data_IF_320753201180
#
_entry.id   IF_320753201180
#
_cell.length_a   1.000
_cell.length_b   1.000
_cell.length_c   1.000
_cell.angle_alpha   90.00
_cell.angle_beta   90.00
_cell.angle_gamma   90.00
#
_symmetry.space_group_name_H-M   'P 1'
#
loop_
_entity.id
_entity.type
_entity.pdbx_description
1 polymer ?
#
# COMPACT_ATOMS: atom_id res chain seq x y z
N UNK A 1 -1.15 12.92 -5.23
CA UNK A 1 -0.24 13.63 -4.51
C UNK A 1 -0.04 13.08 -3.25
N UNK A 2 0.82 12.79 -2.80
CA UNK A 2 1.11 12.03 -1.08
C UNK A 2 1.67 13.21 -0.91
N UNK A 3 0.85 13.28 0.74
CA UNK A 3 1.22 14.23 1.52
C UNK A 3 2.06 13.33 2.58
N UNK A 4 2.89 14.17 3.47
CA UNK A 4 3.88 13.56 4.39
C UNK A 4 2.88 14.75 5.74
N UNK A 5 2.14 13.96 6.39
CA UNK A 5 1.45 14.28 7.60
C UNK A 5 2.09 13.78 9.05
N UNK A 6 2.00 14.32 9.91
CA UNK A 6 2.08 14.03 10.99
C UNK A 6 1.39 13.32 11.97
N UNK A 7 1.19 12.26 11.92
CA UNK A 7 -0.14 11.49 13.03
C UNK A 7 -0.08 11.06 14.03
N UNK A 8 -1.08 10.78 14.70
CA UNK A 8 -1.28 9.82 16.02
C UNK A 8 -0.93 8.27 15.84
N UNK A 9 -0.01 7.91 16.89
CA UNK A 9 0.06 6.45 16.70
C UNK A 9 -0.92 5.39 17.09
N UNK A 10 -1.23 4.68 16.62
CA UNK A 10 -2.59 3.37 16.94
C UNK A 10 -1.65 3.30 18.35
N UNK A 11 -2.94 2.46 19.57
CA UNK A 11 -2.25 1.82 21.06
C UNK A 11 -1.41 0.96 20.81
N UNK A 12 -1.74 -0.11 19.30
CA UNK A 12 -0.88 -1.60 19.01
C UNK A 12 0.28 -1.25 18.98
N UNK A 13 0.48 0.17 17.84
CA UNK A 13 2.13 0.76 17.84
C UNK A 13 2.46 0.97 18.85
N UNK A 14 1.94 1.88 19.56
CA UNK A 14 2.82 2.42 21.19
C UNK A 14 3.39 1.14 22.14
N UNK A 15 2.11 0.12 22.06
CA UNK A 15 2.48 -0.82 22.35
C UNK A 15 3.49 -2.08 22.20
N UNK A 16 3.46 -2.08 21.25
CA UNK A 16 5.34 -2.57 20.41
C UNK A 16 6.36 -2.06 20.61
N UNK A 17 6.30 -0.40 21.25
CA UNK A 17 7.66 0.44 20.75
C UNK A 17 8.12 0.10 22.71
N UNK A 18 7.19 0.20 23.35
CA UNK A 18 7.30 -0.30 24.70
C UNK A 18 7.99 -1.68 25.03
N UNK A 19 6.88 -2.44 24.11
CA UNK A 19 7.86 -3.70 24.09
C UNK A 19 9.08 -4.17 23.67
N UNK A 20 9.78 -3.59 22.79
CA UNK A 20 11.20 -3.22 22.08
C UNK A 20 12.08 -2.76 23.22
N UNK A 21 11.62 -1.77 24.14
CA UNK A 21 12.55 -1.87 25.34
C UNK A 21 13.02 -2.55 26.07
N UNK A 22 12.07 -3.83 26.28
CA UNK A 22 11.93 -4.95 27.13
C UNK A 22 12.56 -6.10 26.44
N UNK A 23 13.41 -6.36 25.26
CA UNK A 23 13.53 -7.51 24.81
C UNK A 23 14.31 -8.11 25.46
N UNK A 24 15.76 -8.01 26.19
CA UNK A 24 16.66 -8.49 26.80
C UNK A 24 16.69 -8.59 28.22
N UNK A 25 15.90 -7.29 29.06
CA UNK A 25 15.79 -7.35 30.54
C UNK A 25 14.83 -6.19 30.65
N UNK A 26 14.90 -5.84 31.71
CA UNK A 26 13.85 -4.26 32.55
C UNK A 26 14.05 -3.51 31.87
N UNK A 27 13.17 -2.67 31.22
CA UNK A 27 13.24 -1.81 29.95
C UNK A 27 12.64 -1.12 30.48
N UNK A 28 12.83 0.72 30.17
CA UNK A 28 12.08 1.29 30.79
C UNK A 28 11.36 2.21 29.19
N UNK A 29 9.90 2.60 29.17
CA UNK A 29 9.40 3.24 27.94
C UNK A 29 9.18 4.33 28.57
N UNK A 30 9.36 5.58 28.29
CA UNK A 30 9.06 7.04 28.75
C UNK A 30 8.08 7.43 27.28
N UNK A 31 6.84 7.73 27.43
CA UNK A 31 5.58 8.42 26.82
C UNK A 31 5.36 9.76 27.20
N UNK A 32 5.82 10.58 26.29
CA UNK A 32 5.88 11.99 26.28
C UNK A 32 4.33 12.43 25.66
N UNK A 33 3.06 11.86 26.50
CA UNK A 33 1.61 11.95 25.99
C UNK A 33 0.92 11.70 27.56
N UNK A 34 -0.38 11.87 28.11
CA UNK A 34 -0.94 11.89 29.13
C UNK A 34 -1.85 10.65 28.71
N UNK A 35 -1.97 10.33 29.84
CA UNK A 35 -2.67 8.61 29.95
C UNK A 35 -4.16 8.53 29.18
N UNK A 36 -4.97 9.89 29.40
CA UNK A 36 -6.40 10.66 28.93
C UNK A 36 -5.96 10.57 27.31
N UNK A 37 -5.00 10.61 26.54
CA UNK A 37 -4.90 11.16 25.49
C UNK A 37 -4.67 9.94 24.50
N UNK A 38 -4.04 9.05 25.48
CA UNK A 38 -3.58 7.55 25.16
C UNK A 38 -4.88 6.80 24.94
N UNK A 39 -6.03 7.13 25.68
CA UNK A 39 -6.80 6.22 26.22
C UNK A 39 -8.37 6.52 25.25
N UNK A 40 -8.42 8.07 25.10
CA UNK A 40 -9.32 9.01 24.40
C UNK A 40 -9.39 8.93 23.00
N UNK A 41 -7.88 9.37 22.20
CA UNK A 41 -7.80 10.07 21.44
C UNK A 41 -6.95 9.27 20.22
N UNK A 42 -6.47 7.95 20.71
CA UNK A 42 -5.80 7.05 19.76
C UNK A 42 -6.33 5.89 19.43
N UNK A 43 -6.69 5.56 18.10
CA UNK A 43 -7.20 4.36 17.56
C UNK A 43 -7.04 2.95 18.22
N UNK A 44 -7.00 1.78 17.99
CA UNK A 44 -7.01 0.64 19.16
C UNK A 44 -5.38 0.36 18.10
N UNK A 45 -6.08 0.13 16.67
CA UNK A 45 -5.02 -0.19 15.52
C UNK A 45 -4.99 0.38 14.33
N UNK A 46 -4.29 0.34 13.44
CA UNK A 46 -3.78 1.24 12.67
C UNK A 46 -4.62 0.97 11.05
N UNK A 47 -5.11 1.61 10.63
CA UNK A 47 -5.87 1.34 9.52
C UNK A 47 -4.99 0.82 8.67
N UNK A 48 -5.37 -0.22 7.46
CA UNK A 48 -4.74 -0.90 7.12
C UNK A 48 -3.98 -0.40 5.56
N UNK A 49 -3.17 -0.90 5.24
CA UNK A 49 -2.22 -0.05 4.32
C UNK A 49 -3.08 0.41 2.97
N UNK A 50 -3.49 -0.72 2.59
CA UNK A 50 -4.31 -1.49 1.22
C UNK A 50 -5.00 -0.19 1.14
N UNK A 51 -5.49 0.41 2.22
CA UNK A 51 -6.57 1.52 1.91
C UNK A 51 -6.35 2.76 2.02
N UNK A 52 -4.98 3.13 2.17
CA UNK A 52 -4.10 4.51 1.82
C UNK A 52 -3.82 4.30 0.50
N UNK A 53 -3.16 3.31 0.04
CA UNK A 53 -1.88 3.40 -1.07
C UNK A 53 -2.75 3.20 -2.54
N UNK A 54 -2.27 3.36 -3.30
CA UNK A 54 -2.69 3.00 -4.60
C UNK A 54 -2.57 1.44 -5.25
N UNK A 55 -3.20 1.01 -5.53
CA UNK A 55 -3.19 -0.76 -5.75
C UNK A 55 -3.07 -1.09 -6.83
N UNK A 56 -2.39 0.13 -7.81
CA UNK A 56 -1.73 -0.12 -9.19
C UNK A 56 -0.51 -1.58 -8.91
N UNK A 57 0.72 -1.58 -8.43
CA UNK A 57 1.47 -2.81 -8.19
C UNK A 57 -0.03 -3.95 -7.78
N UNK A 58 -0.15 -4.04 -6.99
CA UNK A 58 -0.82 -5.45 -6.30
C UNK A 58 -1.43 -6.30 -7.72
N UNK A 59 -2.39 -4.62 -8.62
CA UNK A 59 -3.29 -4.86 -9.38
C UNK A 59 -2.51 -5.91 -10.56
N UNK A 60 -1.30 -5.43 -10.27
CA UNK A 60 -0.47 -5.52 -12.34
C UNK A 60 0.45 -7.26 -11.09
N UNK A 61 0.71 -7.09 -10.18
CA UNK A 61 0.95 -8.52 -9.59
C UNK A 61 -0.41 -9.49 -9.52
N UNK A 62 -1.27 -9.20 -9.62
CA UNK A 62 -2.56 -10.31 -9.96
C UNK A 62 -2.44 -10.46 -10.77
N UNK A 63 -2.68 -9.62 -11.81
CA UNK A 63 -2.96 -10.00 -13.10
C UNK A 63 -1.70 -10.70 -13.74
N UNK A 64 -0.74 -10.84 -13.52
CA UNK A 64 0.82 -11.45 -13.46
C UNK A 64 0.65 -13.01 -12.97
N UNK A 65 0.37 -13.31 -12.10
CA UNK A 65 -0.09 -14.75 -11.86
C UNK A 65 -1.25 -14.98 -12.08
N UNK A 66 -2.44 -14.40 -13.32
CA UNK A 66 -3.11 -15.12 -14.16
C UNK A 66 -4.34 -15.05 -13.31
N UNK A 67 -4.47 -14.13 -12.38
CA UNK A 67 -5.75 -13.70 -11.98
C UNK A 67 -6.74 -12.76 -12.43
N UNK A 68 -7.70 -12.84 -13.02
CA UNK A 68 -8.57 -12.49 -14.36
C UNK A 68 -9.39 -11.66 -13.27
N UNK A 69 -9.68 -11.64 -12.15
CA UNK A 69 -10.75 -11.00 -11.79
C UNK A 69 -10.29 -10.65 -10.26
N UNK A 70 -9.07 -9.37 -10.36
CA UNK A 70 -9.09 -8.88 -8.99
C UNK A 70 -10.25 -8.90 -8.11
N UNK A 71 -11.34 -8.11 -8.23
CA UNK A 71 -12.31 -7.56 -7.47
C UNK A 71 -12.97 -8.54 -6.86
N UNK A 72 -12.81 -10.06 -7.46
CA UNK A 72 -13.41 -11.42 -6.72
C UNK A 72 -12.49 -12.05 -5.84
N UNK A 73 -11.72 -11.22 -5.84
CA UNK A 73 -10.38 -12.00 -4.73
C UNK A 73 -10.73 -12.12 -3.32
N UNK A 74 -10.38 -12.63 -2.46
CA UNK A 74 -11.00 -13.50 -0.95
C UNK A 74 -9.59 -12.13 -0.16
N UNK A 75 -9.85 -10.87 -0.43
CA UNK A 75 -8.56 -9.68 0.41
C UNK A 75 -9.33 -9.92 1.78
N UNK A 76 -8.26 -9.77 2.59
CA UNK A 76 -8.76 -10.21 4.56
C UNK A 76 -9.47 -8.47 4.93
N UNK A 77 -8.92 -7.31 3.60
CA UNK A 77 -9.95 -6.28 4.20
C UNK A 77 -9.70 -6.07 2.42
N UNK A 78 -11.05 -6.00 1.79
CA UNK A 78 -11.41 -5.53 0.50
C UNK A 78 -10.98 -3.88 0.27
N UNK A 79 -9.89 -3.97 -0.78
CA UNK A 79 -9.80 -2.46 -1.09
C UNK A 79 -11.26 -1.80 -1.65
N UNK A 80 -11.35 -0.29 -1.79
CA UNK A 80 -12.57 0.35 -2.28
C UNK A 80 -12.62 0.15 -3.63
N UNK A 81 -13.39 -0.32 -3.96
CA UNK A 81 -14.06 -0.99 -5.67
C UNK A 81 -13.66 0.37 -6.66
N UNK A 82 -13.44 1.93 -6.37
CA UNK A 82 -13.35 2.52 -7.26
C UNK A 82 -11.95 2.51 -7.10
N UNK A 83 -11.34 2.17 -6.29
CA UNK A 83 -9.86 1.88 -6.10
C UNK A 83 -9.08 1.30 -7.34
N UNK A 84 -9.84 -0.05 -7.22
CA UNK A 84 -9.64 -1.19 -7.85
C UNK A 84 -9.67 -0.54 -9.68
N UNK A 85 -10.77 0.37 -9.92
CA UNK A 85 -11.17 0.53 -11.06
C UNK A 85 -10.40 1.82 -11.59
N UNK A 86 -9.79 2.53 -10.93
CA UNK A 86 -8.70 3.51 -11.19
C UNK A 86 -7.23 2.88 -11.26
N UNK A 87 -7.06 1.76 -10.68
CA UNK A 87 -5.70 1.13 -11.00
C UNK A 87 -5.90 0.31 -12.03
N UNK A 88 -6.81 -0.37 -12.64
CA UNK A 88 -7.02 -0.76 -14.39
C UNK A 88 -6.93 0.41 -15.03
N UNK A 89 -7.48 1.51 -14.82
CA UNK A 89 -6.79 2.63 -15.80
C UNK A 89 -5.86 2.99 -15.72
N UNK A 90 -5.46 3.13 -14.79
CA UNK A 90 -4.05 3.74 -14.79
C UNK A 90 -2.78 2.39 -15.18
N UNK A 91 -3.57 1.32 -15.19
CA UNK A 91 -2.49 0.42 -16.42
C UNK A 91 -2.36 0.24 -17.50
N UNK A 92 -3.63 0.05 -18.23
CA UNK A 92 -4.31 0.81 -19.44
C UNK A 92 -3.46 1.54 -20.08
N UNK A 93 -3.41 3.03 -19.41
CA UNK A 93 -2.97 4.37 -20.03
C UNK A 93 -0.96 3.84 -19.92
N UNK A 94 -0.98 3.65 -18.84
CA UNK A 94 0.63 2.95 -18.69
C UNK A 94 1.01 1.78 -19.71
N UNK A 95 0.06 1.30 -20.73
CA UNK A 95 0.28 0.03 -21.67
C UNK A 95 0.77 -1.33 -20.95
N UNK A 96 0.37 -1.54 -19.71
CA UNK A 96 1.00 -2.24 -18.93
C UNK A 96 -0.43 -3.56 -19.27
N UNK A 97 -1.39 -3.21 -19.12
CA UNK A 97 -3.09 -3.96 -19.54
C UNK A 97 -3.28 -3.26 -21.06
N UNK A 98 -3.49 -4.76 -21.37
CA UNK A 98 -4.49 -4.07 -22.70
C UNK A 98 -6.04 -3.94 -22.68
N UNK A 99 -6.50 -3.32 -23.92
CA UNK A 99 -7.83 -2.48 -23.55
C UNK A 99 -9.20 -3.94 -22.75
N UNK A 100 -8.74 -5.09 -22.97
CA UNK A 100 -9.26 -6.52 -22.34
C UNK A 100 -8.42 -6.69 -20.64
N UNK A 101 -7.77 -6.14 -20.28
CA UNK A 101 -7.23 -6.14 -18.87
C UNK A 101 -6.28 -7.20 -18.97
N UNK A 102 -5.51 -7.81 -19.86
CA UNK A 102 -4.75 -8.85 -20.05
C UNK A 102 -3.47 -8.33 -19.69
N UNK A 103 -2.52 -8.97 -19.56
CA UNK A 103 -0.68 -8.34 -19.12
C UNK A 103 -0.52 -8.46 -20.55
N UNK A 104 0.65 -7.41 -20.92
CA UNK A 104 0.93 -6.88 -22.45
C UNK A 104 2.36 -7.17 -22.03
N UNK A 105 3.63 -7.69 -22.86
CA UNK A 105 5.09 -7.38 -22.61
C UNK A 105 5.31 -6.49 -22.05
N UNK A 106 5.09 -5.74 -22.29
CA UNK A 106 5.59 -4.57 -21.77
C UNK A 106 5.25 -4.72 -19.90
N UNK A 107 3.94 -4.80 -19.64
CA UNK A 107 3.56 -5.41 -18.51
C UNK A 107 4.30 -6.29 -17.34
N UNK A 108 4.64 -7.77 -18.54
CA UNK A 108 5.93 -8.45 -17.73
C UNK A 108 7.14 -8.13 -17.46
N UNK A 109 7.53 -6.76 -18.61
CA UNK A 109 9.31 -6.84 -18.48
C UNK A 109 9.13 -5.28 -17.02
N UNK A 110 7.91 -4.64 -16.90
CA UNK A 110 7.77 -4.06 -15.34
C UNK A 110 8.35 -4.90 -14.21
N UNK A 111 7.22 -5.75 -14.25
CA UNK A 111 7.42 -6.68 -13.04
C UNK A 111 8.79 -7.27 -12.81
N UNK A 112 9.25 -7.57 -13.77
CA UNK A 112 10.58 -8.34 -13.62
C UNK A 112 11.61 -7.86 -13.54
N UNK A 113 12.38 -6.40 -13.54
CA UNK A 113 13.37 -5.89 -13.18
C UNK A 113 13.59 -4.32 -12.74
N UNK A 114 12.70 -3.87 -12.24
CA UNK A 114 12.05 -2.34 -12.12
C UNK A 114 11.13 -2.43 -11.17
N UNK A 115 11.16 -1.99 -9.55
CA UNK A 115 9.93 -1.36 -9.07
C UNK A 115 9.79 -0.25 -9.12
N UNK A 116 8.45 0.27 -10.76
CA UNK A 116 8.48 1.12 -11.50
C UNK A 116 7.08 1.88 -10.34
N UNK A 117 7.23 3.51 -9.59
CA UNK A 117 6.71 3.82 -9.32
C UNK A 117 6.02 4.69 -10.17
N UNK A 118 4.66 4.90 -10.36
CA UNK A 118 3.78 5.51 -11.50
C UNK A 118 4.62 6.70 -12.55
N UNK A 119 5.92 7.65 -11.65
CA UNK A 119 6.44 8.67 -12.26
C UNK A 119 7.65 8.30 -12.65
N UNK A 120 8.34 7.19 -12.71
CA UNK A 120 9.62 6.70 -13.27
C UNK A 120 9.12 6.03 -14.93
N UNK A 121 8.11 5.52 -15.38
CA UNK A 121 7.43 5.06 -16.06
C UNK A 121 7.52 5.92 -17.43
N UNK A 122 6.57 7.26 -16.79
CA UNK A 122 6.58 8.49 -17.70
C UNK A 122 7.70 8.43 -18.17
N UNK A 123 9.15 9.10 -17.33
CA UNK A 123 9.93 9.29 -17.77
C UNK A 123 11.30 8.46 -18.62
N UNK A 124 10.52 7.47 -18.74
CA UNK A 124 12.05 6.64 -19.40
C UNK A 124 11.19 6.69 -20.84
N UNK A 125 9.78 6.92 -20.91
CA UNK A 125 8.76 6.55 -22.29
C UNK A 125 8.90 8.07 -23.39
N UNK A 126 9.45 9.06 -22.27
CA UNK A 126 9.78 10.10 -23.29
C UNK A 126 11.42 10.65 -23.71
N UNK A 127 11.92 9.88 -23.47
CA UNK A 127 13.86 9.79 -23.18
C UNK A 127 14.28 8.51 -24.49
N UNK A 128 12.97 8.04 -24.95
CA UNK A 128 13.10 7.35 -26.55
C UNK A 128 12.61 7.78 -27.81
#
# INVERSE_FOLDING_TARGET
MEIYEVQWISKASAAQRAESAGRTGPGYCYRLYSSAAYSNIFPDFSLAKISKVPVDGVVLYMKSMNIDKVSNFPFPTPPEGAALDEAERCLKILQALDSNGRLTPLGKATFGGFPMIRTLYYCMRKSS
#
